data_IF_184425727457
#
_entry.id   IF_184425727457
#
_cell.length_a   1.000
_cell.length_b   1.000
_cell.length_c   1.000
_cell.angle_alpha   90.00
_cell.angle_beta   90.00
_cell.angle_gamma   90.00
#
_symmetry.space_group_name_H-M   'P 1'
#
loop_
_entity.id
_entity.type
_entity.pdbx_description
1 polymer ?
#
# COMPACT_ATOMS: atom_id res chain seq x y z
N UNK A 1 -14.89 -19.30 5.20
CA UNK A 1 -13.68 -18.47 6.08
C UNK A 1 -12.29 -18.97 5.86
N UNK A 2 -11.82 -18.73 4.39
CA UNK A 2 -10.71 -18.99 3.98
C UNK A 2 -10.22 -17.81 3.87
N UNK A 3 -11.28 -16.70 2.48
CA UNK A 3 -10.46 -15.62 1.36
C UNK A 3 -10.29 -14.45 3.07
N UNK A 4 -10.70 -14.52 3.55
CA UNK A 4 -10.35 -13.58 4.85
C UNK A 4 -8.63 -13.04 5.30
N UNK A 5 -8.06 -14.20 5.39
CA UNK A 5 -6.85 -14.56 5.98
C UNK A 5 -5.98 -14.28 4.89
N UNK A 6 -6.29 -14.73 3.38
CA UNK A 6 -5.27 -14.29 2.22
C UNK A 6 -5.28 -12.80 2.37
N UNK A 7 -6.75 -12.40 2.65
CA UNK A 7 -6.55 -10.68 2.05
C UNK A 7 -5.98 -10.15 3.27
N UNK A 8 -5.69 -10.20 4.45
CA UNK A 8 -5.09 -9.33 5.32
C UNK A 8 -3.92 -9.45 4.98
N UNK A 9 -2.90 -11.15 4.57
CA UNK A 9 -1.99 -11.20 4.25
C UNK A 9 -1.41 -10.32 3.06
N UNK A 10 -2.29 -10.02 1.76
CA UNK A 10 -1.85 -9.32 0.94
C UNK A 10 -1.94 -8.01 1.26
N UNK A 11 -2.51 -7.21 1.98
CA UNK A 11 -2.87 -6.25 2.42
C UNK A 11 -1.26 -6.04 3.26
N UNK A 12 -0.96 -6.46 3.73
CA UNK A 12 0.43 -6.90 5.09
C UNK A 12 1.53 -6.36 4.11
N UNK A 13 1.58 -7.50 2.97
CA UNK A 13 2.30 -7.18 2.01
C UNK A 13 3.01 -6.38 1.47
N UNK A 14 1.87 -5.80 0.93
CA UNK A 14 1.16 -4.31 -0.11
C UNK A 14 1.86 -3.22 1.16
N UNK A 15 1.47 -3.15 2.46
CA UNK A 15 2.09 -2.35 3.25
C UNK A 15 3.81 -2.48 3.62
N UNK A 16 3.97 -3.36 3.86
CA UNK A 16 5.77 -3.42 3.72
C UNK A 16 6.24 -3.30 2.47
N UNK A 17 5.99 -3.51 1.30
CA UNK A 17 6.63 -2.69 -0.19
C UNK A 17 6.19 -1.30 -0.11
N UNK A 18 5.02 -1.23 0.23
CA UNK A 18 5.52 1.12 0.80
C UNK A 18 6.10 1.11 1.81
N UNK A 19 6.55 0.55 2.60
CA UNK A 19 7.47 1.09 3.54
C UNK A 19 8.94 1.13 3.29
N UNK A 20 9.32 0.00 2.85
CA UNK A 20 10.24 -0.63 1.87
C UNK A 20 10.72 0.49 0.78
N UNK A 21 9.83 0.94 0.20
CA UNK A 21 10.08 1.98 -0.76
C UNK A 21 10.00 3.39 -0.52
N UNK A 22 9.57 4.06 1.00
CA UNK A 22 9.63 4.96 1.40
C UNK A 22 10.76 5.14 2.34
N UNK A 23 11.17 3.78 2.83
CA UNK A 23 13.15 3.53 3.25
C UNK A 23 13.65 4.43 2.12
N UNK A 24 13.77 3.36 0.97
CA UNK A 24 14.91 3.82 -0.18
C UNK A 24 15.01 5.05 -0.30
N UNK A 25 13.04 5.67 -1.07
CA UNK A 25 13.11 7.00 -0.96
C UNK A 25 13.86 8.08 0.12
N UNK A 26 13.69 7.96 1.65
CA UNK A 26 14.29 8.62 2.18
C UNK A 26 16.41 8.63 1.97
N UNK A 27 16.45 7.55 1.97
CA UNK A 27 17.90 6.84 1.52
C UNK A 27 18.70 7.74 0.26
N UNK A 28 17.67 7.41 -1.13
CA UNK A 28 17.88 8.72 -1.57
C UNK A 28 17.92 10.12 -1.61
N UNK A 29 17.39 10.01 -0.52
CA UNK A 29 16.67 12.08 -0.59
C UNK A 29 18.29 12.35 0.26
N UNK A 30 18.86 13.17 -0.74
CA UNK A 30 20.20 13.92 -0.60
C UNK A 30 21.39 13.06 -1.62
N UNK A 31 20.78 12.16 -1.62
CA UNK A 31 21.99 10.93 -2.62
C UNK A 31 21.72 11.13 -3.88
N UNK A 32 20.80 10.38 -4.37
CA UNK A 32 20.30 10.22 -5.67
C UNK A 32 19.68 11.30 -6.16
N UNK A 33 19.65 10.92 -7.85
CA UNK A 33 18.96 11.95 -8.41
C UNK A 33 17.58 11.96 -8.55
N UNK A 34 17.06 13.31 -8.73
CA UNK A 34 15.82 13.75 -8.48
C UNK A 34 14.64 13.17 -8.46
N UNK A 35 15.26 12.89 -10.06
CA UNK A 35 14.25 11.50 -11.20
C UNK A 35 13.88 10.35 -10.36
N UNK A 36 15.19 9.39 -9.63
CA UNK A 36 14.73 8.22 -8.29
C UNK A 36 14.50 8.85 -7.62
N UNK A 37 14.56 9.67 -6.78
CA UNK A 37 13.96 10.00 -5.76
C UNK A 37 12.26 10.15 -5.74
N UNK A 38 11.92 10.71 -7.18
CA UNK A 38 10.34 11.09 -7.54
C UNK A 38 10.02 9.89 -8.14
N UNK A 39 10.63 8.86 -8.63
CA UNK A 39 10.16 7.25 -9.03
C UNK A 39 10.12 6.82 -7.78
N UNK A 40 10.46 6.37 -6.73
CA UNK A 40 10.82 6.21 -5.21
C UNK A 40 9.13 6.69 -4.53
N UNK A 41 9.31 7.93 -4.56
CA UNK A 41 7.96 8.40 -3.86
C UNK A 41 6.43 7.96 -4.36
N UNK A 42 6.54 8.33 -5.79
CA UNK A 42 5.30 7.61 -6.43
C UNK A 42 5.24 6.16 -6.28
N UNK A 43 6.04 5.35 -6.55
CA UNK A 43 5.45 4.25 -6.41
C UNK A 43 5.24 3.39 -4.77
N UNK A 44 6.16 4.29 -4.15
CA UNK A 44 5.71 4.41 -2.49
C UNK A 44 4.11 4.99 -1.97
N UNK A 45 3.69 6.14 -3.34
CA UNK A 45 2.01 6.27 -2.75
C UNK A 45 1.07 5.59 -3.48
N UNK A 46 1.70 5.15 -4.74
CA UNK A 46 0.76 3.56 -5.74
C UNK A 46 0.68 2.70 -4.65
N UNK A 47 1.67 2.12 -4.23
CA UNK A 47 1.27 0.45 -3.15
C UNK A 47 0.39 1.06 -1.60
N UNK A 48 0.99 2.81 -1.23
CA UNK A 48 -0.47 2.81 -0.38
C UNK A 48 -1.82 2.75 -0.66
N UNK A 49 -2.04 3.42 -1.74
CA UNK A 49 -3.25 3.49 -2.45
C UNK A 49 -4.05 1.71 -2.76
N UNK A 50 -3.06 0.88 -3.21
CA UNK A 50 -3.72 -0.24 -3.86
C UNK A 50 -4.02 -0.63 -2.01
N UNK A 51 -3.09 -0.62 -1.44
CA UNK A 51 -3.16 -1.12 0.21
C UNK A 51 -4.28 -0.79 0.80
N UNK A 52 -4.76 0.59 0.38
CA UNK A 52 -5.95 0.88 1.22
C UNK A 52 -7.33 0.70 0.06
N UNK A 53 -7.12 1.01 -0.95
CA UNK A 53 -8.43 0.15 -1.83
C UNK A 53 -8.52 -1.06 -1.26
N UNK A 54 -7.69 -2.32 -1.34
CA UNK A 54 -7.81 -4.04 -1.17
C UNK A 54 -7.88 -3.51 0.44
N UNK A 55 -7.93 -2.30 1.38
CA UNK A 55 -8.51 -2.85 3.19
C UNK A 55 -10.04 -2.64 3.11
N UNK A 56 -10.18 -1.34 2.01
CA UNK A 56 -11.70 -1.31 2.01
C UNK A 56 -12.54 -2.23 1.01
N UNK A 57 -12.05 -3.23 0.26
CA UNK A 57 -12.83 -3.83 -0.38
C UNK A 57 -12.69 -5.13 0.84
N UNK A 58 -12.25 -5.03 1.38
CA UNK A 58 -12.27 -6.55 2.53
C UNK A 58 -12.79 -5.92 4.39
N UNK A 59 -12.67 -4.72 4.77
CA UNK A 59 -13.32 -4.02 5.81
C UNK A 59 -15.13 -3.52 4.94
N UNK A 60 -15.03 -3.29 4.12
CA UNK A 60 -16.36 -1.87 3.39
C UNK A 60 -17.00 -3.21 2.44
N UNK A 61 -17.15 -4.73 3.06
CA UNK A 61 -18.35 -5.21 2.44
C UNK A 61 -19.99 -4.99 3.13
N UNK A 62 -20.69 -5.15 2.40
CA UNK A 62 -21.81 -4.53 2.17
C UNK A 62 -22.25 -3.67 3.28
N UNK A 63 -22.78 -2.75 4.00
CA UNK A 63 -23.83 -2.28 4.45
C UNK A 63 -25.23 -2.47 4.25
N UNK A 64 -25.28 -3.41 4.71
CA UNK A 64 -26.88 -4.04 4.55
C UNK A 64 -27.59 -2.84 5.29
N UNK A 65 -28.57 -2.23 3.75
CA UNK A 65 -29.44 -1.03 3.74
C UNK A 65 -30.39 -1.91 4.92
N UNK A 66 -30.63 -1.74 6.35
CA UNK A 66 -31.97 -2.10 6.76
C UNK A 66 -33.00 -1.91 6.46
N UNK A 67 -34.18 -2.65 5.85
CA UNK A 67 -35.70 -2.42 4.89
C UNK A 67 -36.10 -3.30 5.60
#
# INVERSE_FOLDING_TARGET
MKDSTSAMATAELLMEQALDALRRYNEAKGHASPEEVERLGLRAVSLMAEAQEYQLRLFGGPIHPHG
#
